data_IF_620770333111
#
_entry.id   IF_620770333111
#
_cell.length_a   1.000
_cell.length_b   1.000
_cell.length_c   1.000
_cell.angle_alpha   90.00
_cell.angle_beta   90.00
_cell.angle_gamma   90.00
#
_symmetry.space_group_name_H-M   'P 1'
#
loop_
_entity.id
_entity.type
_entity.pdbx_description
1 polymer ?
#
# COMPACT_ATOMS: atom_id res chain seq x y z
N UNK A 1 -20.75 30.99 -62.80
CA UNK A 1 -20.52 29.77 -62.09
C UNK A 1 -19.74 30.37 -60.94
N UNK A 2 -20.37 29.78 -59.84
CA UNK A 2 -19.69 29.99 -58.53
C UNK A 2 -19.40 28.59 -57.74
N UNK A 3 -18.43 28.12 -57.36
CA UNK A 3 -17.97 27.21 -56.79
C UNK A 3 -17.66 27.63 -54.86
N UNK A 4 -18.94 27.24 -54.21
CA UNK A 4 -18.76 27.39 -52.51
C UNK A 4 -17.78 26.49 -51.84
N UNK A 5 -16.78 27.38 -51.57
CA UNK A 5 -16.22 26.43 -50.64
C UNK A 5 -16.60 26.63 -49.01
N UNK A 6 -17.00 25.74 -49.10
CA UNK A 6 -16.94 24.95 -47.23
C UNK A 6 -16.33 24.71 -46.80
N UNK A 7 -15.74 25.68 -46.09
CA UNK A 7 -14.43 25.29 -45.57
C UNK A 7 -14.41 24.68 -43.77
N UNK A 8 -13.61 24.17 -43.25
CA UNK A 8 -12.86 23.51 -42.14
C UNK A 8 -13.74 25.05 -41.38
N UNK A 9 -14.85 24.45 -40.24
CA UNK A 9 -14.43 24.12 -38.48
C UNK A 9 -15.40 23.52 -38.09
N UNK A 10 -14.63 22.46 -37.55
CA UNK A 10 -15.22 21.28 -36.49
C UNK A 10 -13.99 20.49 -35.79
N UNK A 11 -13.23 21.07 -35.09
CA UNK A 11 -12.01 20.49 -34.63
C UNK A 11 -11.38 21.77 -33.51
N UNK A 12 -12.31 22.17 -32.53
CA UNK A 12 -11.73 22.72 -30.83
C UNK A 12 -12.85 23.24 -30.19
N UNK A 13 -13.33 21.43 -29.62
CA UNK A 13 -14.20 22.16 -28.29
C UNK A 13 -14.28 20.37 -27.84
N UNK A 14 -12.79 19.96 -27.31
CA UNK A 14 -12.65 18.52 -26.59
C UNK A 14 -11.52 18.66 -25.43
N UNK A 15 -11.15 19.75 -25.09
CA UNK A 15 -9.83 20.07 -24.31
C UNK A 15 -10.22 20.64 -23.27
N UNK A 16 -11.69 21.62 -22.09
CA UNK A 16 -11.57 22.14 -21.33
C UNK A 16 -12.73 21.77 -20.21
N UNK A 17 -12.58 20.02 -20.01
CA UNK A 17 -13.75 20.07 -18.73
C UNK A 17 -12.60 19.21 -17.98
N UNK A 18 -11.31 19.41 -17.29
CA UNK A 18 -10.79 18.71 -16.47
C UNK A 18 -9.81 19.56 -15.27
N UNK A 19 -10.68 20.74 -14.99
CA UNK A 19 -10.11 21.34 -13.76
C UNK A 19 -11.09 21.90 -13.21
N UNK A 20 -11.91 20.85 -12.51
CA UNK A 20 -12.21 21.53 -10.82
C UNK A 20 -12.66 20.36 -10.27
N UNK A 21 -11.65 19.53 -9.48
CA UNK A 21 -11.68 18.44 -8.61
C UNK A 21 -10.65 18.59 -7.49
N UNK A 22 -10.59 18.86 -6.34
CA UNK A 22 -9.99 19.25 -5.74
C UNK A 22 -8.64 18.08 -5.18
N UNK A 23 -7.51 19.12 -5.06
CA UNK A 23 -6.22 18.72 -5.18
C UNK A 23 -5.69 17.42 -4.49
N UNK A 24 -6.37 16.14 -5.26
CA UNK A 24 -5.46 15.21 -5.21
C UNK A 24 -4.43 15.01 -6.48
N UNK A 25 -3.36 14.93 -6.07
CA UNK A 25 -2.24 14.84 -6.90
C UNK A 25 -2.99 13.05 -7.83
N UNK A 26 -2.95 13.51 -9.04
CA UNK A 26 -3.15 12.32 -9.63
C UNK A 26 -1.82 11.33 -9.88
N UNK A 27 -1.39 10.76 -8.67
CA UNK A 27 -0.42 9.87 -8.71
C UNK A 27 0.02 9.34 -10.41
N UNK A 28 1.26 9.75 -11.02
CA UNK A 28 1.59 9.79 -12.54
C UNK A 28 1.54 8.39 -12.77
N UNK A 29 1.45 7.80 -13.61
CA UNK A 29 1.32 6.63 -14.41
C UNK A 29 2.64 5.88 -14.69
N UNK A 30 3.14 7.01 -14.49
CA UNK A 30 4.88 6.31 -15.29
C UNK A 30 5.45 5.45 -14.57
N UNK A 31 6.47 4.40 -15.13
CA UNK A 31 7.15 3.35 -14.21
C UNK A 31 8.50 4.07 -13.58
N UNK A 32 8.52 3.47 -12.19
CA UNK A 32 9.53 3.47 -12.12
C UNK A 32 10.39 2.78 -11.07
N UNK A 33 10.89 2.30 -12.37
CA UNK A 33 11.98 0.95 -12.14
C UNK A 33 13.36 1.27 -11.87
N UNK A 34 13.72 1.00 -10.68
CA UNK A 34 15.32 1.55 -10.16
C UNK A 34 15.60 0.03 -9.22
N UNK A 35 17.16 0.13 -9.45
CA UNK A 35 17.19 -0.89 -8.09
C UNK A 35 18.70 -0.41 -7.50
N UNK A 36 18.96 -1.08 -6.32
CA UNK A 36 20.11 -0.77 -5.39
C UNK A 36 20.94 -1.89 -4.76
N UNK A 37 22.36 -1.51 -4.97
CA UNK A 37 23.03 -2.93 -4.50
C UNK A 37 23.18 -2.36 -2.52
N UNK A 38 23.06 -3.47 -2.22
CA UNK A 38 23.21 -3.25 -0.89
C UNK A 38 24.62 -4.12 -1.23
N UNK A 39 25.40 -3.36 -0.46
CA UNK A 39 27.08 -4.15 -0.39
C UNK A 39 27.30 -4.38 1.06
N UNK A 40 27.96 -5.97 1.28
CA UNK A 40 28.16 -6.68 2.62
C UNK A 40 29.72 -6.56 2.23
N UNK A 41 31.11 -5.75 2.83
CA UNK A 41 32.26 -6.20 3.23
C UNK A 41 32.72 -7.61 3.30
N UNK A 42 33.53 -8.44 2.81
CA UNK A 42 33.74 -9.63 2.65
C UNK A 42 33.30 -10.91 2.22
N UNK A 43 31.93 -10.83 1.44
CA UNK A 43 31.07 -11.48 1.36
C UNK A 43 31.39 -11.71 -0.74
N UNK A 44 31.20 -12.94 -1.29
CA UNK A 44 30.46 -12.71 -2.93
C UNK A 44 29.52 -13.78 -3.28
N UNK A 45 28.83 -14.15 -2.13
CA UNK A 45 27.38 -13.95 -2.26
C UNK A 45 26.59 -12.93 -2.46
N UNK A 46 25.60 -13.14 -3.77
CA UNK A 46 24.97 -12.17 -4.33
C UNK A 46 23.51 -12.52 -4.58
N UNK A 47 22.57 -12.01 -3.29
CA UNK A 47 21.02 -11.97 -3.90
C UNK A 47 20.57 -11.27 -4.26
N UNK A 48 19.31 -11.19 -4.66
CA UNK A 48 17.99 -10.61 -5.30
C UNK A 48 17.29 -10.56 -4.60
N UNK A 49 16.01 -9.20 -3.85
CA UNK A 49 14.99 -8.85 -3.75
C UNK A 49 14.22 -8.54 -5.09
N UNK A 50 13.14 -9.04 -5.33
CA UNK A 50 12.26 -8.54 -6.58
C UNK A 50 10.83 -7.81 -5.76
N UNK A 51 10.81 -6.52 -5.97
CA UNK A 51 9.57 -5.73 -5.25
C UNK A 51 8.77 -5.18 -6.36
N UNK A 52 7.31 -5.86 -6.30
CA UNK A 52 6.14 -5.95 -7.24
C UNK A 52 5.54 -4.41 -6.49
N UNK A 53 5.17 -3.53 -7.52
CA UNK A 53 3.80 -2.55 -6.53
C UNK A 53 3.65 -1.49 -6.93
N UNK A 54 3.27 -0.53 -6.55
CA UNK A 54 2.78 1.07 -6.98
C UNK A 54 3.65 2.09 -6.48
N UNK A 55 3.09 3.29 -6.48
CA UNK A 55 4.24 4.30 -5.87
C UNK A 55 4.61 4.09 -4.70
N UNK A 56 4.25 2.86 -3.22
CA UNK A 56 4.45 3.28 -2.21
C UNK A 56 5.97 1.80 -2.46
N UNK A 57 6.23 0.90 -3.10
CA UNK A 57 7.47 -0.14 -3.71
C UNK A 57 8.41 1.00 -4.34
N UNK A 58 7.88 1.86 -5.51
CA UNK A 58 8.26 2.66 -6.22
C UNK A 58 9.41 3.76 -5.06
N UNK A 59 9.01 4.02 -3.74
CA UNK A 59 9.12 5.07 -3.20
C UNK A 59 9.32 6.38 -3.59
N UNK A 60 7.77 6.59 -3.97
CA UNK A 60 7.58 7.87 -4.07
C UNK A 60 7.88 8.83 -3.13
N UNK A 61 8.56 9.94 -3.66
CA UNK A 61 8.99 11.37 -2.61
C UNK A 61 8.69 12.70 -3.10
N UNK A 62 7.32 13.24 -2.74
CA UNK A 62 7.32 14.35 -3.35
C UNK A 62 6.79 14.43 -4.51
N UNK A 63 7.25 13.77 -5.98
CA UNK A 63 7.54 13.50 -7.40
C UNK A 63 7.96 12.04 -7.81
N UNK A 64 7.48 11.69 -8.99
CA UNK A 64 7.98 10.60 -9.68
C UNK A 64 8.96 10.75 -10.13
N UNK A 65 9.92 11.53 -10.39
CA UNK A 65 11.59 11.54 -10.92
C UNK A 65 11.99 11.38 -9.34
N UNK A 66 11.37 11.58 -7.79
CA UNK A 66 12.21 11.59 -7.22
C UNK A 66 11.79 10.16 -6.12
N UNK A 67 12.44 9.22 -6.15
CA UNK A 67 12.11 7.69 -5.48
C UNK A 67 13.22 7.72 -4.30
N UNK A 68 12.93 7.66 -3.40
CA UNK A 68 13.69 7.68 -2.30
C UNK A 68 14.54 5.64 -2.40
N UNK A 69 15.32 6.15 -1.49
CA UNK A 69 16.41 5.02 -2.01
C UNK A 69 15.63 3.99 -0.93
N UNK A 70 15.52 4.50 0.06
CA UNK A 70 15.20 3.56 1.80
C UNK A 70 13.87 3.32 1.71
N UNK A 71 13.08 2.96 0.00
CA UNK A 71 11.73 2.46 0.67
C UNK A 71 11.88 1.43 1.00
N UNK A 72 10.47 0.62 1.35
CA UNK A 72 10.72 -0.68 1.91
C UNK A 72 11.10 -1.74 1.40
N UNK A 73 11.29 -2.04 0.34
CA UNK A 73 12.22 -3.10 -0.49
C UNK A 73 13.26 -3.04 0.16
N UNK A 74 13.87 -1.68 -0.19
CA UNK A 74 15.79 -1.56 0.48
C UNK A 74 15.96 -1.73 1.27
N UNK A 75 14.69 -1.11 2.36
CA UNK A 75 14.98 -1.76 3.86
C UNK A 75 14.83 -2.69 4.04
N UNK A 76 13.86 -3.82 3.63
CA UNK A 76 14.60 -5.19 4.00
C UNK A 76 15.11 -5.40 3.37
N UNK A 77 15.98 -5.42 2.06
CA UNK A 77 16.91 -5.61 1.63
C UNK A 77 18.86 -5.54 2.61
N UNK A 78 18.60 -4.18 3.07
CA UNK A 78 19.65 -4.02 3.99
C UNK A 78 19.65 -4.89 5.41
N UNK A 79 18.68 -5.20 6.12
CA UNK A 79 18.06 -6.10 6.73
C UNK A 79 18.47 -7.21 6.58
N UNK A 80 18.44 -8.09 5.52
CA UNK A 80 18.71 -9.58 5.27
C UNK A 80 19.92 -9.60 4.48
N UNK A 81 20.80 -8.44 3.98
CA UNK A 81 21.95 -8.44 3.95
C UNK A 81 22.62 -8.54 5.44
N UNK A 82 22.32 -8.39 5.97
CA UNK A 82 22.84 -7.93 7.13
C UNK A 82 22.77 -9.65 7.68
N UNK A 83 21.80 -10.37 7.50
CA UNK A 83 21.37 -11.69 8.45
C UNK A 83 21.99 -12.85 7.19
N UNK A 84 21.93 -12.40 6.04
CA UNK A 84 22.57 -13.68 5.30
C UNK A 84 24.04 -13.14 5.05
N UNK A 85 24.52 -12.61 5.43
CA UNK A 85 25.98 -12.00 5.05
C UNK A 85 26.12 -12.25 3.72
N UNK A 86 25.76 -11.32 2.77
CA UNK A 86 25.79 -11.28 1.38
C UNK A 86 25.26 -9.71 0.94
N UNK A 87 25.91 -9.72 -0.46
CA UNK A 87 25.20 -8.62 -1.32
C UNK A 87 23.96 -9.21 -1.29
N UNK A 88 23.07 -7.59 -1.24
CA UNK A 88 21.46 -7.85 -2.09
C UNK A 88 21.14 -6.55 -2.99
N UNK A 89 20.64 -7.27 -3.99
CA UNK A 89 20.53 -6.05 -5.00
C UNK A 89 18.86 -6.09 -4.81
N UNK A 90 18.15 -4.52 -4.41
CA UNK A 90 17.03 -4.59 -4.24
C UNK A 90 16.30 -3.87 -5.66
N UNK A 91 15.11 -4.87 -6.39
CA UNK A 91 15.13 -4.35 -7.74
C UNK A 91 13.38 -4.42 -7.51
N UNK A 92 12.96 -2.91 -7.48
CA UNK A 92 11.86 -2.33 -7.29
C UNK A 92 11.11 -2.15 -8.85
N UNK A 93 10.26 -2.92 -9.29
CA UNK A 93 9.08 -3.25 -10.65
C UNK A 93 8.18 -2.03 -9.76
N UNK A 94 7.69 -0.97 -10.40
CA UNK A 94 6.68 -0.55 -9.37
C UNK A 94 5.98 0.90 -10.60
N UNK A 95 4.78 0.87 -10.21
CA UNK A 95 4.19 2.10 -10.99
C UNK A 95 3.10 3.10 -10.55
N UNK A 96 4.07 3.95 -9.75
CA UNK A 96 2.58 5.18 -9.47
C UNK A 96 1.62 5.40 -9.86
N UNK A 97 0.39 5.19 -9.48
CA UNK A 97 -1.24 5.33 -9.61
C UNK A 97 -1.51 3.54 -10.28
N UNK A 98 -0.54 2.58 -9.92
CA UNK A 98 -1.43 1.21 -10.51
C UNK A 98 -1.98 0.77 -9.71
N UNK A 99 -3.50 0.32 -10.14
CA UNK A 99 -4.45 -0.68 -9.44
C UNK A 99 -4.38 -2.17 -9.66
N UNK A 100 -4.82 -2.65 -8.58
CA UNK A 100 -4.55 -4.19 -8.49
C UNK A 100 -4.03 -5.29 -9.75
N UNK A 101 -5.04 -4.73 -11.05
CA UNK A 101 -4.64 -5.28 -12.14
C UNK A 101 -3.39 -4.58 -12.62
N UNK A 102 -2.90 -3.42 -13.19
CA UNK A 102 -2.38 -3.41 -13.12
C UNK A 102 -0.67 -3.44 -13.02
N UNK A 103 -0.48 -3.95 -11.71
CA UNK A 103 0.46 -4.31 -10.88
C UNK A 103 0.18 -5.77 -11.02
N UNK A 104 -0.50 -6.64 -11.42
CA UNK A 104 -0.84 -8.12 -11.81
C UNK A 104 0.33 -8.23 -13.08
N UNK A 105 -0.80 -7.59 -14.20
CA UNK A 105 -0.61 -7.82 -15.78
C UNK A 105 0.65 -7.37 -15.52
N UNK A 106 0.98 -5.71 -15.57
CA UNK A 106 2.27 -4.89 -16.02
C UNK A 106 3.34 -4.83 -15.22
N UNK A 107 3.68 -5.38 -14.19
CA UNK A 107 4.68 -5.97 -13.43
C UNK A 107 4.72 -7.04 -12.77
N UNK A 108 4.00 -7.69 -12.24
CA UNK A 108 4.57 -9.07 -11.97
C UNK A 108 4.42 -10.25 -13.12
N UNK A 109 3.31 -10.38 -13.69
CA UNK A 109 3.09 -11.38 -15.22
C UNK A 109 4.49 -10.58 -16.36
N UNK A 110 4.29 -9.32 -16.79
CA UNK A 110 5.02 -8.99 -17.81
C UNK A 110 6.66 -8.94 -17.63
N UNK A 111 6.78 -8.60 -16.13
CA UNK A 111 8.12 -8.65 -15.75
C UNK A 111 8.93 -9.67 -14.89
N UNK A 112 8.34 -10.96 -15.24
CA UNK A 112 8.08 -12.21 -14.60
C UNK A 112 9.67 -12.46 -14.51
N UNK A 113 10.82 -12.10 -15.57
CA UNK A 113 12.09 -12.45 -15.43
C UNK A 113 13.02 -12.09 -14.38
N UNK A 114 12.39 -11.24 -13.81
CA UNK A 114 13.07 -10.86 -12.37
C UNK A 114 13.35 -11.45 -11.55
N UNK A 115 12.20 -12.37 -11.25
CA UNK A 115 11.54 -13.23 -9.68
C UNK A 115 11.71 -14.54 -10.37
N UNK A 116 12.41 -14.74 -11.46
CA UNK A 116 13.00 -16.01 -12.36
C UNK A 116 14.48 -16.35 -11.63
N UNK A 117 15.07 -15.05 -12.11
CA UNK A 117 16.56 -15.40 -11.88
C UNK A 117 17.32 -15.85 -11.09
N UNK A 118 18.17 -16.23 -11.27
CA UNK A 118 18.83 -17.17 -9.95
C UNK A 118 19.43 -17.16 -8.70
N UNK A 119 19.64 -15.42 -8.72
CA UNK A 119 19.60 -14.66 -7.64
C UNK A 119 18.76 -14.36 -6.73
N UNK A 120 17.45 -14.29 -6.91
CA UNK A 120 16.20 -13.76 -6.56
C UNK A 120 16.08 -15.30 -5.05
N UNK A 121 15.96 -14.13 -4.06
CA UNK A 121 15.70 -14.85 -3.08
C UNK A 121 14.31 -14.93 -2.35
N UNK A 122 13.79 -13.65 -2.65
CA UNK A 122 12.94 -12.94 -2.31
C UNK A 122 11.67 -12.02 -3.21
N UNK A 123 10.94 -12.48 -3.27
CA UNK A 123 9.68 -11.81 -3.84
C UNK A 123 8.60 -11.17 -3.18
N UNK A 124 8.68 -9.65 -3.24
CA UNK A 124 7.46 -8.84 -2.31
C UNK A 124 6.47 -8.35 -2.87
N UNK A 125 5.21 -7.80 -3.30
CA UNK A 125 4.51 -7.21 -3.65
C UNK A 125 3.96 -6.10 -2.35
N UNK A 126 2.81 -5.53 -3.50
CA UNK A 126 2.04 -4.44 -2.78
C UNK A 126 1.07 -4.19 -3.79
N UNK A 127 -0.32 -4.29 -3.71
CA UNK A 127 -1.07 -3.67 -4.45
C UNK A 127 -2.57 -3.48 -3.74
N UNK A 128 -3.32 -2.90 -4.58
CA UNK A 128 -5.06 -2.56 -4.16
C UNK A 128 -4.77 -0.84 -3.46
N UNK A 129 -3.96 -0.37 -2.90
CA UNK A 129 -3.70 1.14 -2.45
C UNK A 129 -4.50 2.17 -3.30
N UNK A 130 -4.43 2.22 -4.53
CA UNK A 130 -5.00 3.07 -5.68
C UNK A 130 -6.30 2.45 -5.96
N UNK A 131 -6.77 1.02 -5.91
CA UNK A 131 -8.10 0.92 -6.09
C UNK A 131 -9.07 1.30 -4.65
N UNK A 132 -8.45 1.14 -3.25
CA UNK A 132 -9.53 1.81 -2.42
C UNK A 132 -9.29 3.54 -2.75
N UNK A 133 -8.59 3.71 -2.96
CA UNK A 133 -8.54 5.54 -3.03
C UNK A 133 -9.21 5.90 -3.97
N UNK A 134 -9.23 5.18 -5.16
CA UNK A 134 -10.48 5.81 -6.11
C UNK A 134 -11.53 5.48 -5.72
N UNK A 135 -12.14 4.74 -4.83
CA UNK A 135 -13.08 4.18 -4.35
C UNK A 135 -13.47 4.63 -3.48
N UNK A 136 -12.82 5.13 -2.30
CA UNK A 136 -12.96 6.51 -1.73
C UNK A 136 -13.15 7.77 -2.31
N UNK A 137 -12.16 8.56 -3.16
CA UNK A 137 -12.41 9.39 -3.59
C UNK A 137 -14.42 9.57 -4.48
N UNK A 138 -14.25 8.44 -5.26
CA UNK A 138 -15.69 8.11 -5.97
C UNK A 138 -17.12 8.36 -4.82
N UNK A 139 -16.36 7.61 -4.06
CA UNK A 139 -17.88 8.02 -2.45
C UNK A 139 -17.90 9.46 -2.10
N UNK A 140 -16.75 9.51 -2.10
CA UNK A 140 -16.61 11.13 -0.93
C UNK A 140 -17.74 12.05 -2.09
N UNK A 141 -17.30 12.32 -3.44
CA UNK A 141 -17.34 12.95 -4.50
C UNK A 141 -19.01 12.94 -5.06
N UNK A 142 -19.95 11.58 -4.46
CA UNK A 142 -21.05 11.90 -4.69
C UNK A 142 -22.04 12.42 -4.28
N UNK A 143 -23.38 12.58 -5.24
CA UNK A 143 -24.70 13.60 -4.44
C UNK A 143 -25.74 12.78 -4.53
N UNK A 144 -26.69 13.09 -4.26
CA UNK A 144 -28.02 12.23 -4.60
C UNK A 144 -27.83 11.38 -3.25
N UNK A 145 -28.37 10.10 -4.31
CA UNK A 145 -28.07 8.52 -3.69
C UNK A 145 -27.06 8.45 -3.19
N UNK A 146 -26.78 7.38 -2.34
CA UNK A 146 -24.56 7.13 -2.17
C UNK A 146 -24.91 5.62 -2.80
N UNK A 147 -24.18 5.57 -3.93
CA UNK A 147 -23.70 3.99 -4.71
C UNK A 147 -22.63 3.36 -4.22
N UNK A 148 -22.71 2.05 -3.15
CA UNK A 148 -22.05 1.52 -2.77
C UNK A 148 -20.72 1.09 -3.51
N UNK A 149 -21.30 0.57 -4.46
CA UNK A 149 -20.71 -0.42 -5.68
C UNK A 149 -19.60 -0.16 -5.67
N UNK A 150 -18.88 1.12 -5.98
CA UNK A 150 -17.67 1.74 -5.71
C UNK A 150 -16.58 1.01 -5.23
N UNK A 151 -17.33 0.94 -3.46
CA UNK A 151 -16.38 -0.01 -2.31
C UNK A 151 -16.25 -1.17 -2.77
N UNK A 152 -17.34 -2.28 -2.84
CA UNK A 152 -17.31 -3.57 -3.41
C UNK A 152 -16.98 -3.79 -4.63
N UNK A 153 -16.35 -2.89 -5.93
CA UNK A 153 -16.22 -3.13 -6.98
C UNK A 153 -14.61 -3.27 -6.46
N UNK A 154 -13.83 -2.27 -5.90
CA UNK A 154 -12.63 -2.37 -5.44
C UNK A 154 -12.53 -3.89 -4.53
N UNK A 155 -13.06 -3.66 -3.61
CA UNK A 155 -13.06 -4.94 -2.63
C UNK A 155 -12.78 -6.59 -3.78
N UNK A 156 -13.69 -6.62 -4.89
CA UNK A 156 -14.13 -7.71 -5.57
C UNK A 156 -12.82 -7.36 -6.66
N UNK A 157 -11.74 -6.42 -7.55
CA UNK A 157 -10.99 -6.48 -8.27
C UNK A 157 -9.22 -6.89 -6.79
N UNK A 158 -9.32 -6.50 -5.65
CA UNK A 158 -8.33 -6.68 -5.21
C UNK A 158 -8.37 -8.23 -4.70
N UNK A 159 -9.30 -8.32 -4.39
CA UNK A 159 -9.65 -10.09 -3.68
C UNK A 159 -9.00 -10.85 -5.05
N UNK A 160 -9.44 -10.63 -6.70
CA UNK A 160 -9.34 -11.22 -7.86
C UNK A 160 -8.14 -11.30 -7.96
N UNK A 161 -6.96 -10.06 -7.94
CA UNK A 161 -5.68 -9.63 -8.88
C UNK A 161 -5.00 -9.91 -7.60
N UNK A 162 -4.92 -10.44 -6.02
CA UNK A 162 -4.46 -10.75 -5.06
C UNK A 162 -3.58 -12.05 -5.33
N UNK A 163 -5.13 -12.56 -4.82
CA UNK A 163 -5.06 -14.44 -5.36
C UNK A 163 -4.55 -14.63 -6.69
N UNK A 164 -4.76 -14.08 -7.79
CA UNK A 164 -3.81 -14.53 -9.39
C UNK A 164 -2.39 -13.97 -9.07
N UNK A 165 -2.08 -13.07 -8.37
CA UNK A 165 -0.69 -12.78 -8.24
C UNK A 165 0.13 -13.44 -7.48
N UNK A 166 -0.31 -14.26 -6.25
CA UNK A 166 0.01 -15.43 -5.30
C UNK A 166 0.24 -16.75 -5.74
N UNK A 167 -0.76 -16.89 -6.78
CA UNK A 167 -0.69 -18.04 -7.91
C UNK A 167 0.40 -17.79 -9.01
N UNK A 168 -0.04 -17.03 -9.61
CA UNK A 168 1.72 -16.87 -10.84
C UNK A 168 2.81 -16.51 -9.87
N UNK A 169 2.80 -16.11 -9.11
CA UNK A 169 4.51 -16.27 -8.42
C UNK A 169 4.63 -17.50 -8.20
N UNK A 170 3.86 -17.77 -7.23
CA UNK A 170 3.94 -19.50 -6.95
C UNK A 170 4.47 -20.53 -7.80
N UNK A 171 3.68 -20.25 -9.39
CA UNK A 171 3.94 -20.95 -10.43
C UNK A 171 5.44 -20.48 -11.35
N UNK A 172 5.89 -19.15 -10.94
CA UNK A 172 6.86 -18.89 -11.85
C UNK A 172 7.75 -18.37 -11.11
N UNK A 173 8.15 -18.21 -9.79
CA UNK A 173 8.95 -17.86 -9.29
C UNK A 173 10.67 -18.68 -8.89
N UNK A 174 11.65 -18.29 -9.47
CA UNK A 174 12.27 -18.99 -9.07
C UNK A 174 12.54 -19.89 -7.87
N UNK A 175 13.05 -21.67 -8.27
CA UNK A 175 12.64 -22.20 -6.95
C UNK A 175 13.43 -22.47 -5.88
N UNK A 176 14.65 -21.56 -5.67
CA UNK A 176 15.46 -20.85 -4.43
C UNK A 176 14.94 -19.69 -4.21
N UNK A 177 13.71 -19.22 -4.20
CA UNK A 177 12.87 -17.89 -3.49
C UNK A 177 12.60 -18.50 -2.64
N UNK A 178 13.57 -18.08 -1.33
CA UNK A 178 13.48 -18.32 0.21
C UNK A 178 12.11 -17.66 0.80
N UNK A 179 11.92 -16.35 0.12
CA UNK A 179 10.47 -15.43 1.03
C UNK A 179 9.97 -15.04 -0.20
N UNK A 180 8.32 -15.21 0.05
CA UNK A 180 7.26 -14.24 -0.78
C UNK A 180 6.68 -13.65 0.17
N UNK A 181 5.74 -12.31 0.30
CA UNK A 181 5.81 -11.59 1.01
C UNK A 181 4.51 -10.70 0.07
N UNK A 182 3.50 -10.19 0.75
CA UNK A 182 2.51 -9.60 0.66
C UNK A 182 2.61 -8.01 1.59
N UNK A 183 2.65 -6.89 1.49
CA UNK A 183 2.02 -6.06 2.51
C UNK A 183 0.57 -5.58 2.02
N UNK A 184 -0.12 -5.98 3.23
CA UNK A 184 -1.26 -4.97 3.48
C UNK A 184 -1.30 -3.37 3.62
N UNK A 185 -2.87 -2.95 3.43
CA UNK A 185 -2.54 -1.47 3.70
C UNK A 185 -3.58 -0.69 4.93
N UNK A 186 -2.65 0.77 4.90
CA UNK A 186 -2.97 1.51 6.00
C UNK A 186 -4.58 1.97 5.40
N UNK A 187 -4.62 3.22 6.33
CA UNK A 187 -6.24 3.80 6.14
C UNK A 187 -5.37 5.53 5.84
N UNK A 188 -5.01 5.59 4.35
CA UNK A 188 -4.69 7.15 4.47
C UNK A 188 -5.92 8.08 4.57
N UNK A 189 -5.27 8.97 5.28
CA UNK A 189 -6.35 10.53 5.58
C UNK A 189 -7.74 9.85 6.69
N UNK A 190 -7.49 8.89 7.60
CA UNK A 190 -8.32 8.25 8.60
C UNK A 190 -9.21 9.53 9.01
N UNK A 191 -8.82 10.28 9.58
CA UNK A 191 -9.41 11.60 10.72
C UNK A 191 -10.18 12.43 9.58
N UNK A 192 -9.09 12.65 8.43
CA UNK A 192 -9.98 13.58 7.61
C UNK A 192 -11.41 12.91 7.50
N UNK A 193 -11.37 11.46 6.85
CA UNK A 193 -13.00 10.86 6.57
C UNK A 193 -13.89 10.90 8.06
N UNK A 194 -13.68 11.35 8.67
CA UNK A 194 -14.59 11.45 9.66
C UNK A 194 -15.05 12.56 9.25
N UNK A 195 -15.82 12.37 8.29
CA UNK A 195 -16.83 13.85 7.70
C UNK A 195 -18.52 13.42 7.03
N UNK A 196 -18.99 13.81 6.87
CA UNK A 196 -20.80 13.35 6.52
C UNK A 196 -20.30 13.75 4.93
N UNK A 197 -20.82 12.90 4.12
CA UNK A 197 -20.97 12.58 2.86
C UNK A 197 -22.09 13.63 2.16
N UNK A 198 -21.99 13.62 1.15
CA UNK A 198 -22.91 14.79 0.23
C UNK A 198 -23.91 14.02 -0.13
N UNK A 199 -23.84 12.86 -0.51
CA UNK A 199 -25.07 11.70 -1.23
C UNK A 199 -25.69 11.42 0.45
N UNK A 200 -26.67 10.86 0.29
CA UNK A 200 -27.91 10.05 1.23
C UNK A 200 -27.55 8.51 0.99
N UNK A 201 -28.08 7.71 1.80
CA UNK A 201 -28.64 6.50 2.09
C UNK A 201 -29.59 6.35 1.45
N UNK A 202 -29.90 5.58 0.52
CA UNK A 202 -31.06 4.54 0.12
C UNK A 202 -32.13 4.31 1.16
N UNK A 203 -31.51 3.45 1.77
CA UNK A 203 -32.85 3.06 2.73
C UNK A 203 -33.13 4.05 3.83
N UNK A 204 -32.76 5.00 4.60
CA UNK A 204 -32.55 5.67 5.63
C UNK A 204 -32.74 7.06 5.14
N UNK A 205 -32.05 7.53 4.12
CA UNK A 205 -32.43 9.24 3.71
C UNK A 205 -31.45 10.11 3.99
N UNK A 206 -30.13 9.70 5.02
CA UNK A 206 -29.59 9.87 5.99
C UNK A 206 -28.32 10.10 5.32
N UNK A 207 -27.21 10.99 5.40
CA UNK A 207 -26.16 10.94 4.99
C UNK A 207 -25.23 10.28 5.83
N UNK A 208 -23.91 9.68 5.18
CA UNK A 208 -23.35 8.53 5.95
C UNK A 208 -21.86 8.98 6.19
N UNK A 209 -21.35 8.88 7.55
CA UNK A 209 -20.03 9.16 7.58
C UNK A 209 -18.99 8.34 6.66
N UNK A 210 -18.18 8.83 5.75
CA UNK A 210 -17.26 8.45 4.84
C UNK A 210 -16.37 7.34 5.81
N UNK A 211 -15.91 7.26 7.12
CA UNK A 211 -14.99 6.47 7.77
C UNK A 211 -16.07 5.28 8.17
N UNK A 212 -17.01 5.24 8.14
CA UNK A 212 -18.19 4.19 8.67
C UNK A 212 -18.34 3.26 7.38
N UNK A 213 -18.17 4.01 6.38
CA UNK A 213 -18.27 2.90 4.58
C UNK A 213 -16.71 2.87 4.65
N UNK A 214 -15.88 3.30 4.71
CA UNK A 214 -14.47 3.05 3.59
C UNK A 214 -13.73 2.01 4.68
N UNK A 215 -13.83 1.84 6.31
CA UNK A 215 -13.04 1.02 6.60
C UNK A 215 -13.55 -0.62 7.04
N UNK A 216 -14.54 -0.31 6.81
CA UNK A 216 -15.16 -2.11 6.69
C UNK A 216 -14.78 -2.46 5.00
N UNK A 217 -14.72 -1.43 4.48
CA UNK A 217 -14.31 -2.21 2.80
C UNK A 217 -13.06 -2.23 3.08
N UNK A 218 -11.85 -1.15 3.60
CA UNK A 218 -10.42 -1.57 3.82
C UNK A 218 -10.15 -2.91 4.68
N UNK A 219 -10.67 -2.83 5.51
CA UNK A 219 -10.83 -4.24 6.45
C UNK A 219 -10.68 -5.51 5.68
N UNK A 220 -12.20 -5.24 4.91
CA UNK A 220 -12.01 -6.52 3.76
C UNK A 220 -10.98 -7.20 2.76
N UNK A 221 -10.34 -5.78 2.69
CA UNK A 221 -9.34 -5.73 1.36
C UNK A 221 -7.85 -6.39 2.07
N UNK A 222 -8.11 -6.36 3.66
CA UNK A 222 -6.76 -6.60 4.25
C UNK A 222 -7.08 -7.72 4.45
N UNK A 223 -8.03 -8.30 5.03
CA UNK A 223 -7.92 -9.60 5.46
C UNK A 223 -7.63 -10.66 4.64
N UNK A 224 -8.50 -10.56 2.96
CA UNK A 224 -8.36 -11.18 2.27
C UNK A 224 -6.66 -11.11 1.47
N UNK A 225 -6.09 -9.76 1.56
CA UNK A 225 -4.25 -10.18 1.48
C UNK A 225 -3.42 -10.72 2.32
N UNK A 226 -4.16 -10.81 3.85
CA UNK A 226 -3.61 -11.96 4.63
C UNK A 226 -3.86 -13.04 4.58
N UNK A 227 -5.25 -12.91 4.58
CA UNK A 227 -5.60 -14.52 4.15
C UNK A 227 -5.23 -15.46 3.21
N UNK A 228 -5.25 -14.95 2.12
CA UNK A 228 -4.33 -15.54 0.82
C UNK A 228 -2.77 -15.66 0.94
N UNK A 229 -2.64 -14.59 2.07
CA UNK A 229 -1.15 -15.22 2.29
C UNK A 229 -0.75 -16.41 3.19
N UNK A 230 -1.34 -16.80 4.07
CA UNK A 230 -1.62 -17.90 4.91
C UNK A 230 -2.14 -18.69 4.24
N UNK A 231 -2.61 -18.79 3.35
CA UNK A 231 -3.46 -20.27 2.49
C UNK A 231 -2.20 -20.52 1.35
N UNK A 232 -1.46 -19.59 0.54
CA UNK A 232 -0.67 -19.50 -0.03
C UNK A 232 0.99 -19.90 -0.13
N UNK A 233 1.12 -19.63 1.36
CA UNK A 233 2.75 -19.74 1.67
C UNK A 233 3.31 -18.79 1.63
N UNK A 234 2.51 -17.20 1.72
CA UNK A 234 3.08 -16.26 1.67
C UNK A 234 2.95 -15.39 3.38
N UNK A 235 4.19 -14.72 3.39
CA UNK A 235 4.42 -13.56 4.54
C UNK A 235 3.17 -12.86 4.35
N UNK A 236 2.46 -12.17 5.30
CA UNK A 236 1.57 -10.88 5.43
C UNK A 236 2.33 -10.02 6.00
N UNK A 237 2.98 -8.58 5.69
CA UNK A 237 3.26 -7.89 6.59
C UNK A 237 1.76 -7.04 6.86
N UNK A 238 1.68 -6.85 7.86
CA UNK A 238 -0.10 -5.76 8.53
C UNK A 238 0.98 -4.38 9.11
N UNK A 239 0.51 -4.06 7.48
CA UNK A 239 1.47 -2.18 7.65
C UNK A 239 -0.02 -1.66 8.01
N UNK A 240 -1.51 -2.16 8.33
CA UNK A 240 -2.37 -1.22 8.66
C UNK A 240 -2.34 -1.37 10.24
N UNK A 241 -2.19 -2.47 10.94
CA UNK A 241 -1.93 -2.41 12.47
C UNK A 241 -0.24 -1.70 12.90
N UNK A 242 0.54 -1.85 11.99
CA UNK A 242 1.42 -0.80 12.45
C UNK A 242 1.22 1.11 12.02
N UNK A 243 0.34 1.29 10.82
CA UNK A 243 0.01 2.33 10.85
C UNK A 243 -1.14 3.00 11.74
N UNK A 244 -1.71 2.04 11.80
CA UNK A 244 -3.17 2.28 12.53
C UNK A 244 -3.26 2.23 13.81
N UNK A 245 -2.32 1.73 14.24
CA UNK A 245 -2.33 0.95 16.23
C UNK A 245 -1.35 2.37 16.77
N UNK A 246 -1.46 1.99 18.05
CA UNK A 246 -0.52 3.21 18.57
C UNK A 246 0.74 1.72 18.90
N UNK A 247 2.10 2.46 19.55
CA UNK A 247 2.69 2.00 19.90
C UNK A 247 2.94 1.46 21.43
N UNK A 248 1.66 1.31 22.38
CA UNK A 248 1.59 1.56 23.38
C UNK A 248 0.10 0.76 23.86
N UNK A 249 -0.47 0.36 24.78
CA UNK A 249 -1.78 0.30 25.54
C UNK A 249 -1.95 1.50 25.65
N UNK A 250 -3.48 1.96 25.35
CA UNK A 250 -3.78 2.97 25.63
C UNK A 250 -5.75 2.59 26.26
N UNK A 251 -5.97 1.41 26.35
CA UNK A 251 -7.10 1.04 26.86
C UNK A 251 -6.92 0.27 27.70
N UNK A 252 -5.66 -0.14 27.86
CA UNK A 252 -5.25 -0.44 29.52
C UNK A 252 -6.14 -2.29 29.21
N UNK A 253 -6.40 -2.95 28.19
CA UNK A 253 -6.67 -4.32 28.03
C UNK A 253 -4.95 -4.85 28.25
N UNK A 254 -4.20 -4.97 28.09
CA UNK A 254 -2.71 -5.66 28.74
C UNK A 254 -2.44 -5.92 27.11
N UNK A 255 -2.87 -5.60 25.80
CA UNK A 255 -2.24 -5.47 24.53
C UNK A 255 -1.62 -4.24 24.16
N UNK A 256 -0.43 -4.00 23.40
CA UNK A 256 -0.10 -3.16 22.87
C UNK A 256 -1.13 -2.59 21.66
N UNK A 257 -1.53 -1.45 21.09
CA UNK A 257 -2.60 -1.39 20.76
C UNK A 257 -2.75 -1.86 19.17
N UNK A 258 -1.66 -1.40 18.71
CA UNK A 258 -0.55 -1.93 17.31
C UNK A 258 -1.43 -3.46 17.83
N UNK A 259 -1.13 -4.30 18.20
CA UNK A 259 -1.14 -5.76 18.08
C UNK A 259 -2.91 -5.96 17.98
N UNK A 260 -3.55 -5.28 18.82
CA UNK A 260 -4.73 -5.29 18.92
C UNK A 260 -5.85 -5.20 17.56
N UNK A 261 -5.16 -4.70 16.75
CA UNK A 261 -5.52 -4.80 15.05
C UNK A 261 -5.33 -5.60 14.10
N UNK A 262 -4.20 -6.16 14.88
CA UNK A 262 -3.63 -7.23 13.70
C UNK A 262 -4.40 -8.21 12.92
N UNK A 263 -3.88 -8.50 12.13
CA UNK A 263 -4.55 -9.92 11.60
C UNK A 263 -4.10 -11.12 12.04
N UNK A 264 -5.10 -11.55 12.49
CA UNK A 264 -5.17 -13.22 13.52
C UNK A 264 -5.67 -14.59 12.64
N UNK A 265 -4.33 -15.12 12.35
CA UNK A 265 -4.92 -16.19 11.56
C UNK A 265 -5.96 -17.20 12.27
N UNK A 266 -6.89 -17.79 11.11
CA UNK A 266 -8.02 -18.26 11.35
C UNK A 266 -9.46 -17.94 11.81
N UNK A 267 -9.06 -16.68 12.25
CA UNK A 267 -10.27 -15.50 12.48
C UNK A 267 -10.88 -15.26 10.94
N UNK A 268 -12.61 -15.58 10.93
CA UNK A 268 -13.33 -15.04 10.44
C UNK A 268 -13.30 -13.44 9.43
N UNK A 269 -13.67 -13.62 8.44
CA UNK A 269 -13.59 -11.92 7.51
C UNK A 269 -14.25 -11.17 8.61
N UNK A 270 -15.82 -11.43 8.88
CA UNK A 270 -16.65 -10.64 9.76
C UNK A 270 -16.27 -10.48 11.08
N UNK A 271 -15.47 -11.57 11.87
CA UNK A 271 -15.24 -11.32 12.90
C UNK A 271 -13.91 -10.19 12.62
N UNK A 272 -13.16 -10.03 11.92
CA UNK A 272 -11.75 -9.43 12.01
C UNK A 272 -11.98 -7.81 11.40
N UNK A 273 -13.26 -7.39 10.47
CA UNK A 273 -13.96 -6.40 10.42
C UNK A 273 -14.52 -5.81 11.27
N UNK A 274 -15.40 -6.56 12.38
CA UNK A 274 -16.16 -5.93 13.57
C UNK A 274 -15.32 -5.55 14.02
N UNK A 275 -14.05 -6.24 14.76
CA UNK A 275 -13.07 -6.03 15.37
C UNK A 275 -11.91 -5.09 15.20
N UNK A 276 -11.67 -4.62 13.62
CA UNK A 276 -11.01 -3.65 13.02
C UNK A 276 -11.96 -2.17 13.41
N UNK A 277 -12.98 -2.52 12.84
CA UNK A 277 -13.90 -0.88 13.09
C UNK A 277 -14.48 -0.66 14.46
N UNK A 278 -14.59 -1.67 15.54
CA UNK A 278 -14.82 -1.08 16.40
C UNK A 278 -13.28 -0.64 17.58
N UNK A 279 -12.13 -1.30 17.62
CA UNK A 279 -11.29 -1.18 18.05
C UNK A 279 -10.44 0.18 17.24
N UNK A 280 -10.32 0.58 16.04
CA UNK A 280 -9.76 1.80 16.07
C UNK A 280 -9.99 3.03 16.08
N UNK A 281 -11.79 2.78 16.66
CA UNK A 281 -12.17 4.01 17.19
C UNK A 281 -11.81 4.45 18.61
N UNK A 282 -11.08 3.12 19.49
CA UNK A 282 -10.39 3.60 20.67
C UNK A 282 -8.94 3.62 20.50
N UNK A 283 -8.14 3.38 19.60
CA UNK A 283 -6.83 3.41 20.03
C UNK A 283 -5.90 3.74 18.77
N UNK A 284 -6.57 4.78 18.02
CA UNK A 284 -6.08 5.72 16.94
C UNK A 284 -4.68 6.01 17.37
N UNK A 285 -3.82 5.46 16.09
CA UNK A 285 -2.78 6.45 15.40
C UNK A 285 -3.48 6.70 14.67
N UNK A 286 -3.35 8.51 14.10
CA UNK A 286 -3.83 9.03 12.66
C UNK A 286 -3.05 8.49 11.70
N UNK A 287 -3.63 8.08 10.95
CA UNK A 287 -2.61 7.39 9.43
C UNK A 287 -1.91 8.33 9.20
N UNK A 288 -2.32 9.99 9.04
CA UNK A 288 -1.58 10.92 8.38
C UNK A 288 -0.42 11.40 9.56
N UNK A 289 -0.02 10.73 10.25
CA UNK A 289 1.21 11.30 11.28
C UNK A 289 1.52 10.62 12.80
N UNK A 290 0.47 10.75 13.82
CA UNK A 290 0.92 11.11 14.91
C UNK A 290 0.09 10.00 15.71
N UNK A 291 0.72 9.74 17.12
CA UNK A 291 -0.13 8.56 17.82
C UNK A 291 -1.03 10.04 18.39
N UNK A 292 -1.95 10.23 18.89
CA UNK A 292 -2.94 11.26 19.11
C UNK A 292 -2.39 11.68 20.19
N UNK A 293 -1.39 11.97 21.13
CA UNK A 293 -1.23 12.22 21.89
C UNK A 293 0.53 12.88 22.16
N UNK A 294 1.20 12.69 20.48
CA UNK A 294 2.69 12.72 19.71
C UNK A 294 3.07 13.94 18.84
N UNK A 295 4.07 13.94 19.35
CA UNK A 295 5.09 15.04 18.61
C UNK A 295 5.45 14.77 17.32
N UNK A 296 5.96 15.15 16.66
CA UNK A 296 6.43 14.71 15.23
C UNK A 296 7.00 13.64 14.89
N UNK A 297 8.07 13.07 16.30
CA UNK A 297 8.73 11.77 15.79
C UNK A 297 7.55 10.70 15.35
N UNK A 298 6.66 10.35 15.43
CA UNK A 298 5.99 9.49 14.76
C UNK A 298 4.93 9.80 13.22
N UNK A 299 5.70 10.61 12.79
CA UNK A 299 5.12 11.25 11.37
C UNK A 299 5.71 10.00 10.47
N UNK A 300 4.50 9.67 9.92
CA UNK A 300 5.03 8.16 9.16
C UNK A 300 4.25 7.86 8.04
N UNK A 301 3.34 9.45 7.60
CA UNK A 301 2.92 9.35 6.38
C UNK A 301 3.73 10.80 5.75
N UNK A 302 3.65 11.31 4.79
CA UNK A 302 4.00 12.51 3.90
C UNK A 302 2.92 13.63 3.94
N UNK A 303 3.26 14.79 3.57
CA UNK A 303 1.99 15.70 3.44
C UNK A 303 0.72 15.51 2.77
N UNK A 304 0.88 14.32 1.54
CA UNK A 304 0.10 14.37 0.50
C UNK A 304 -1.14 13.19 0.95
N UNK A 305 -0.96 12.80 2.37
CA UNK A 305 -1.90 11.77 3.05
C UNK A 305 -1.86 10.50 2.67
N UNK A 306 -1.02 10.01 1.97
CA UNK A 306 -1.03 8.49 1.00
C UNK A 306 0.19 7.65 1.09
N UNK A 307 1.49 8.52 0.36
CA UNK A 307 2.77 8.20 0.99
C UNK A 307 3.90 7.98 2.29
N UNK A 308 4.41 6.81 2.60
CA UNK A 308 5.06 6.72 3.30
C UNK A 308 6.26 7.51 3.92
N UNK A 309 6.47 8.35 5.22
CA UNK A 309 7.83 9.12 5.30
C UNK A 309 9.21 8.01 5.06
N UNK A 310 10.05 8.83 4.10
CA UNK A 310 11.47 8.43 4.10
C UNK A 310 12.38 8.80 5.43
N UNK A 311 13.56 8.24 5.69
CA UNK A 311 14.90 8.22 6.22
C UNK A 311 15.44 9.59 5.14
N UNK A 312 15.69 10.95 5.42
CA UNK A 312 16.87 11.38 4.17
C UNK A 312 17.84 10.53 3.88
N UNK A 313 18.60 10.65 2.77
CA UNK A 313 19.67 10.03 2.13
C UNK A 313 20.52 9.29 2.39
N UNK A 314 20.82 9.61 4.04
CA UNK A 314 21.89 9.20 4.67
C UNK A 314 21.37 8.12 5.86
N UNK A 315 21.57 6.91 5.34
CA UNK A 315 21.78 5.57 5.90
C UNK A 315 22.57 5.67 7.20
N UNK A 316 21.96 6.44 8.40
CA UNK A 316 22.38 6.05 9.82
C UNK A 316 22.10 4.17 10.18
N UNK A 317 23.00 3.42 10.22
CA UNK A 317 23.03 2.56 11.14
C UNK A 317 21.68 2.46 12.10
N UNK A 318 20.57 1.81 12.24
CA UNK A 318 19.56 1.64 13.34
C UNK A 318 18.54 2.05 12.56
N UNK A 319 18.12 1.89 10.94
CA UNK A 319 16.95 1.85 10.36
C UNK A 319 15.85 0.69 10.73
N UNK A 320 16.66 -0.37 11.26
CA UNK A 320 15.80 -1.63 11.73
C UNK A 320 15.56 -1.19 13.53
N UNK A 321 16.04 -0.48 13.87
CA UNK A 321 16.08 -0.18 15.12
C UNK A 321 15.41 0.91 15.71
N UNK A 322 14.11 1.48 14.66
CA UNK A 322 13.65 2.78 15.45
C UNK A 322 14.31 4.30 15.12
N UNK A 323 14.33 4.20 13.69
CA UNK A 323 13.86 5.94 13.43
C UNK A 323 12.62 5.68 13.46
N UNK A 324 12.23 6.62 14.39
CA UNK A 324 10.27 6.81 14.76
C UNK A 324 9.56 7.95 13.84
N UNK A 325 10.80 8.56 13.19
CA UNK A 325 10.52 9.21 11.19
C UNK A 325 9.95 8.70 10.75
N UNK A 326 10.24 7.66 10.06
CA UNK A 326 10.20 7.24 8.75
C UNK A 326 8.85 6.01 8.62
N UNK A 327 8.11 5.71 8.15
CA UNK A 327 6.85 4.99 7.53
C UNK A 327 7.26 3.75 6.64
N UNK A 328 8.37 4.08 6.11
CA UNK A 328 8.86 2.75 4.98
C UNK A 328 9.18 1.59 5.60
N UNK A 329 9.94 1.35 6.96
CA UNK A 329 10.31 0.32 7.41
C UNK A 329 9.06 0.30 8.28
N UNK A 330 8.11 0.40 8.84
CA UNK A 330 6.55 0.00 8.82
C UNK A 330 5.94 -0.37 8.23
N UNK A 331 6.09 -0.16 6.64
CA UNK A 331 5.37 -1.09 5.42
C UNK A 331 5.60 -2.10 5.08
N UNK A 332 6.76 -2.36 5.49
CA UNK A 332 7.15 -3.67 4.57
C UNK A 332 7.73 -4.93 5.79
N UNK A 333 8.21 -4.61 7.37
CA UNK A 333 8.88 -5.40 7.71
C UNK A 333 9.16 -7.04 7.53
N UNK A 334 9.66 -7.43 6.99
CA UNK A 334 9.47 -8.67 6.35
C UNK A 334 10.77 -9.18 6.95
N UNK A 335 11.55 -8.17 8.52
CA UNK A 335 12.61 -8.38 8.97
C UNK A 335 12.35 -9.19 10.78
N UNK A 336 11.39 -9.95 10.76
CA UNK A 336 11.40 -10.50 11.96
C UNK A 336 10.93 -9.14 13.02
N UNK A 337 10.83 -8.10 12.62
CA UNK A 337 10.46 -7.12 13.77
C UNK A 337 9.06 -8.04 14.18
N UNK A 338 8.14 -7.17 14.59
CA UNK A 338 6.64 -7.76 15.60
C UNK A 338 6.02 -8.13 14.35
N UNK A 339 6.12 -7.87 13.09
CA UNK A 339 5.44 -8.62 11.80
C UNK A 339 6.00 -8.90 10.34
N UNK A 340 6.41 -10.47 10.43
CA UNK A 340 5.59 -11.39 10.33
C UNK A 340 4.31 -11.97 10.78
N UNK A 341 3.47 -11.90 10.27
CA UNK A 341 1.76 -12.48 10.86
C UNK A 341 2.13 -14.09 11.37
N UNK A 342 3.00 -14.76 10.69
CA UNK A 342 3.35 -15.95 10.91
C UNK A 342 4.30 -16.44 9.62
#
# INVERSE_FOLDING_TARGET
MNQFRIGRALQTVAALALLALGGHAVASTLNQNVSWTINRPGTTTKYRIVAYGDSIYAGYNGSISNAARFAAPTVDAEYLSAQWNADIESVRRAKSGAIASDVYANKIVAERSYMQAASTRVVTFEMCGNDGLQARSALKSQKGTCNYNVLSNAEASCKTYVAAAMDYINANAYPGVKLKVISNLFYPGYAADNVQSSCRDAGTGATVNLQDRFLPSLARINYWMCEYARLKGFQCTDSFADYMGADYDRNGDGLVDSEALRFMPGESESNYVTRITSTLRSTIRDANTHLVSASSSFDYIQSDDVHPTYTGGTVTAGLFGGSTGSGAPRYSRITGGKNPIW
#
